data_IF_269288701624
#
_entry.id   IF_269288701624
#
_cell.length_a   1.000
_cell.length_b   1.000
_cell.length_c   1.000
_cell.angle_alpha   90.00
_cell.angle_beta   90.00
_cell.angle_gamma   90.00
#
_symmetry.space_group_name_H-M   'P 1'
#
loop_
_entity.id
_entity.type
_entity.pdbx_description
1 polymer ?
#
# COMPACT_ATOMS: atom_id res chain seq x y z
N UNK A 1 46.64 -4.56 42.08
CA UNK A 1 45.41 -3.61 42.48
C UNK A 1 45.17 -2.63 41.41
N UNK A 2 45.76 -2.61 39.74
CA UNK A 2 45.56 -2.06 38.89
C UNK A 2 44.57 -3.12 38.06
N UNK A 3 44.65 -4.38 37.68
CA UNK A 3 43.49 -4.57 37.37
C UNK A 3 41.74 -4.66 37.68
N UNK A 4 41.59 -4.25 39.33
CA UNK A 4 40.54 -3.96 39.53
C UNK A 4 39.80 -2.95 39.23
N UNK A 5 40.57 -1.54 39.55
CA UNK A 5 40.44 -0.11 39.10
C UNK A 5 40.45 0.09 37.81
N UNK A 6 40.72 -0.73 36.82
CA UNK A 6 40.11 -0.96 35.32
C UNK A 6 39.05 -1.57 34.53
N UNK A 7 38.24 -2.52 35.90
CA UNK A 7 37.31 -3.22 35.68
C UNK A 7 35.74 -1.95 36.18
N UNK A 8 36.32 -1.29 37.34
CA UNK A 8 35.52 -0.31 37.70
C UNK A 8 35.29 0.57 36.54
N UNK A 9 36.18 1.28 36.07
CA UNK A 9 36.36 2.45 35.40
C UNK A 9 35.84 2.13 33.77
N UNK A 10 36.06 0.45 33.11
CA UNK A 10 35.44 0.21 32.09
C UNK A 10 33.55 -0.01 32.54
N UNK A 11 33.19 -0.50 33.77
CA UNK A 11 31.94 -0.31 34.07
C UNK A 11 30.87 1.22 34.38
N UNK A 12 31.88 2.17 34.62
CA UNK A 12 31.35 3.54 34.57
C UNK A 12 31.37 3.85 33.09
N UNK A 13 32.52 3.59 32.18
CA UNK A 13 31.82 3.97 30.68
C UNK A 13 30.10 3.26 30.46
N UNK A 14 29.62 2.40 30.58
CA UNK A 14 28.19 1.99 30.17
C UNK A 14 27.30 2.80 30.98
N UNK A 15 27.44 3.94 31.24
CA UNK A 15 26.77 5.12 31.56
C UNK A 15 26.67 5.77 30.99
N UNK A 16 28.03 6.22 30.27
CA UNK A 16 28.15 7.17 29.44
C UNK A 16 27.56 6.78 28.05
N UNK A 17 26.71 7.46 27.39
CA UNK A 17 25.82 7.90 26.39
C UNK A 17 27.52 7.49 24.79
N UNK A 18 27.04 6.55 23.74
CA UNK A 18 28.01 6.58 22.93
C UNK A 18 28.24 8.01 22.05
N UNK A 19 28.87 8.62 21.94
CA UNK A 19 29.13 9.93 21.43
C UNK A 19 28.16 10.32 20.27
N UNK A 20 27.34 9.09 19.38
CA UNK A 20 26.64 9.11 18.20
C UNK A 20 25.27 9.10 18.87
N UNK A 21 24.72 8.81 20.06
CA UNK A 21 23.48 8.57 20.93
C UNK A 21 23.17 9.67 21.43
N UNK A 22 23.73 11.00 21.88
CA UNK A 22 23.37 12.04 21.80
C UNK A 22 22.00 12.82 21.24
N UNK A 23 22.12 12.90 19.97
CA UNK A 23 21.48 13.65 19.33
C UNK A 23 21.71 12.99 17.34
N UNK A 24 20.18 13.03 17.01
CA UNK A 24 20.00 12.43 15.72
C UNK A 24 19.07 11.27 15.89
N UNK A 25 19.65 10.62 14.16
CA UNK A 25 18.36 9.47 14.82
C UNK A 25 18.44 8.05 15.33
N UNK A 26 19.97 7.76 16.15
CA UNK A 26 20.47 7.19 17.46
C UNK A 26 20.17 7.54 18.19
N UNK A 27 19.73 8.67 18.05
CA UNK A 27 18.98 9.02 19.72
C UNK A 27 17.85 8.83 20.31
N UNK A 28 17.15 8.77 18.81
CA UNK A 28 15.29 9.19 19.25
C UNK A 28 14.72 7.61 19.96
N UNK A 29 14.12 7.82 20.81
CA UNK A 29 13.52 6.17 21.57
C UNK A 29 13.03 5.20 20.03
N UNK A 30 12.49 5.56 19.24
CA UNK A 30 11.52 4.89 17.99
C UNK A 30 12.93 4.07 17.46
N UNK A 31 13.73 4.45 17.23
CA UNK A 31 15.13 3.77 16.32
C UNK A 31 15.48 2.48 16.96
N UNK A 32 15.62 1.51 15.39
CA UNK A 32 15.88 0.14 15.50
C UNK A 32 16.98 0.29 14.54
N UNK A 33 17.96 -0.66 14.82
CA UNK A 33 18.93 -1.31 14.14
C UNK A 33 17.97 -1.81 13.10
N UNK A 34 18.96 -1.73 12.13
CA UNK A 34 18.42 -3.08 10.70
C UNK A 34 19.23 -4.26 10.68
N UNK A 35 19.55 -4.60 11.62
CA UNK A 35 20.32 -6.18 11.69
C UNK A 35 20.12 -6.35 12.85
N UNK A 36 18.86 -7.78 12.14
CA UNK A 36 18.14 -8.16 12.85
C UNK A 36 18.78 -9.69 13.41
N UNK A 37 18.48 -10.08 14.15
CA UNK A 37 19.27 -11.42 14.66
C UNK A 37 18.70 -12.66 14.01
N UNK A 38 19.96 -13.47 13.52
CA UNK A 38 19.36 -14.59 12.96
C UNK A 38 18.05 -15.86 13.71
N UNK A 39 18.25 -15.78 15.02
CA UNK A 39 16.95 -16.17 15.62
C UNK A 39 16.22 -15.42 15.54
N UNK A 40 16.04 -14.37 14.92
CA UNK A 40 14.38 -13.39 15.04
C UNK A 40 13.61 -13.41 13.63
N UNK A 41 14.91 -13.46 12.63
CA UNK A 41 14.51 -13.18 11.54
C UNK A 41 14.62 -14.70 10.39
N UNK A 42 13.58 -15.18 10.03
CA UNK A 42 13.57 -16.28 8.97
C UNK A 42 13.83 -17.73 10.27
N UNK A 43 13.09 -17.95 11.30
CA UNK A 43 13.35 -19.14 11.89
C UNK A 43 12.82 -20.37 11.23
N UNK A 44 12.01 -20.55 10.37
CA UNK A 44 12.15 -21.52 9.49
C UNK A 44 12.93 -21.00 7.65
N UNK A 45 13.73 -22.01 6.97
CA UNK A 45 13.44 -21.84 5.58
C UNK A 45 12.45 -21.75 4.85
N UNK A 46 12.10 -21.25 3.72
CA UNK A 46 11.20 -20.93 3.40
C UNK A 46 10.59 -22.52 2.41
N UNK A 47 12.08 -23.20 2.03
CA UNK A 47 11.20 -24.58 1.68
C UNK A 47 10.96 -25.79 2.63
N UNK A 48 11.12 -25.12 4.15
CA UNK A 48 10.87 -26.23 5.19
C UNK A 48 9.75 -25.24 5.84
N UNK A 49 8.57 -24.85 5.17
CA UNK A 49 7.50 -24.43 6.20
C UNK A 49 7.02 -25.09 6.82
N UNK A 50 6.45 -24.36 8.71
CA UNK A 50 6.18 -25.29 9.48
C UNK A 50 4.72 -25.91 9.51
N UNK A 51 3.77 -25.21 7.80
CA UNK A 51 2.59 -25.53 7.92
C UNK A 51 2.05 -25.89 6.66
N UNK A 52 1.61 -26.95 6.18
CA UNK A 52 0.94 -27.02 4.63
C UNK A 52 0.14 -26.28 4.24
N UNK A 53 0.33 -25.05 3.34
CA UNK A 53 -0.15 -24.37 2.87
C UNK A 53 -1.64 -25.01 1.88
N UNK A 54 -2.66 -24.27 2.40
CA UNK A 54 -3.98 -24.60 1.02
C UNK A 54 -4.33 -23.47 0.33
N UNK A 55 -3.93 -23.54 -0.87
CA UNK A 55 -4.30 -22.16 -1.65
C UNK A 55 -5.62 -22.35 -2.38
N UNK A 56 -6.37 -21.53 -2.25
CA UNK A 56 -7.71 -21.70 -2.85
C UNK A 56 -7.96 -21.37 -3.95
N UNK A 57 -8.53 -21.95 -5.26
CA UNK A 57 -8.27 -22.08 -6.70
C UNK A 57 -9.49 -21.40 -7.51
N UNK A 58 -10.66 -21.44 -6.74
CA UNK A 58 -12.37 -20.82 -6.92
C UNK A 58 -13.13 -21.36 -5.81
N UNK A 59 -13.93 -20.00 -6.09
CA UNK A 59 -15.10 -19.85 -5.00
C UNK A 59 -15.89 -21.30 -4.72
N UNK A 60 -16.23 -21.67 -3.41
CA UNK A 60 -17.03 -22.41 -3.17
C UNK A 60 -17.95 -22.68 -4.10
N UNK A 61 -18.91 -21.97 -3.98
CA UNK A 61 -20.02 -21.45 -5.15
C UNK A 61 -20.01 -21.97 -6.62
N UNK A 62 -18.85 -21.91 -7.08
CA UNK A 62 -18.33 -22.20 -8.40
C UNK A 62 -17.79 -23.86 -8.67
N UNK A 63 -17.55 -24.42 -7.15
CA UNK A 63 -16.83 -25.60 -7.52
C UNK A 63 -17.92 -26.91 -8.05
N UNK A 64 -19.31 -26.69 -7.64
CA UNK A 64 -20.21 -27.97 -8.11
C UNK A 64 -20.93 -27.03 -9.12
N UNK A 65 -21.27 -25.99 -9.02
CA UNK A 65 -22.34 -25.19 -10.03
C UNK A 65 -21.30 -24.47 -11.36
N UNK A 66 -20.80 -25.57 -11.67
CA UNK A 66 -19.63 -25.26 -13.17
C UNK A 66 -20.66 -24.41 -14.24
N UNK A 67 -21.80 -24.07 -14.28
CA UNK A 67 -21.93 -23.48 -15.84
C UNK A 67 -21.28 -22.33 -15.94
N UNK A 68 -20.50 -21.95 -17.17
CA UNK A 68 -19.47 -21.20 -17.66
C UNK A 68 -19.63 -20.02 -18.08
N UNK A 69 -21.23 -20.17 -19.03
CA UNK A 69 -21.43 -18.79 -19.79
C UNK A 69 -22.33 -17.75 -18.63
N UNK A 70 -22.80 -17.91 -17.65
CA UNK A 70 -23.04 -17.16 -17.05
C UNK A 70 -21.55 -16.07 -15.91
N UNK A 71 -20.75 -17.43 -15.73
CA UNK A 71 -19.66 -16.72 -15.38
C UNK A 71 -18.38 -15.80 -16.56
N UNK A 72 -19.04 -15.75 -17.46
CA UNK A 72 -17.84 -15.73 -18.87
C UNK A 72 -18.33 -14.32 -18.99
N UNK A 73 -17.25 -13.38 -18.16
CA UNK A 73 -17.17 -12.10 -18.45
C UNK A 73 -16.24 -11.15 -19.48
N UNK A 74 -15.72 -12.21 -20.40
CA UNK A 74 -15.29 -12.06 -22.03
C UNK A 74 -15.76 -11.89 -22.84
N UNK A 75 -16.76 -13.02 -22.85
CA UNK A 75 -18.20 -13.01 -23.87
C UNK A 75 -19.35 -12.29 -23.56
N UNK A 76 -19.70 -11.93 -22.69
CA UNK A 76 -21.34 -11.84 -21.59
C UNK A 76 -20.74 -9.93 -22.03
N UNK A 77 -20.37 -9.44 -22.70
CA UNK A 77 -20.36 -8.02 -23.15
C UNK A 77 -21.26 -7.97 -24.37
N UNK A 78 -21.52 -6.47 -23.98
CA UNK A 78 -23.00 -5.78 -25.32
C UNK A 78 -22.53 -5.65 -26.24
N UNK A 79 -22.75 -5.59 -27.60
CA UNK A 79 -22.54 -6.27 -28.86
C UNK A 79 -21.76 -4.82 -29.46
N UNK A 80 -21.55 -4.60 -30.14
CA UNK A 80 -20.63 -3.16 -30.69
C UNK A 80 -21.76 -2.72 -31.32
N UNK A 81 -21.92 -1.31 -31.04
CA UNK A 81 -23.41 -0.65 -32.15
C UNK A 81 -22.96 0.43 -32.69
N UNK A 82 -23.10 0.53 -34.50
CA UNK A 82 -22.38 1.81 -35.05
C UNK A 82 -23.45 1.91 -36.18
N UNK A 83 -23.55 3.31 -35.50
CA UNK A 83 -24.55 4.32 -36.41
C UNK A 83 -24.14 5.65 -36.73
N UNK A 84 -24.35 5.21 -37.85
CA UNK A 84 -23.85 6.83 -39.17
C UNK A 84 -24.56 8.15 -39.51
N UNK A 85 -23.62 8.93 -38.95
CA UNK A 85 -24.45 10.31 -39.00
C UNK A 85 -24.36 10.87 -40.53
N UNK A 86 -25.22 11.46 -40.69
CA UNK A 86 -25.33 12.33 -41.96
C UNK A 86 -25.24 13.65 -41.20
N UNK A 87 -24.93 14.50 -42.55
CA UNK A 87 -24.83 16.39 -42.09
C UNK A 87 -26.43 16.82 -41.47
N UNK A 88 -27.43 15.99 -42.07
CA UNK A 88 -28.73 16.10 -41.79
C UNK A 88 -29.09 16.04 -39.81
N UNK A 89 -28.66 14.72 -39.27
CA UNK A 89 -28.56 14.26 -37.94
C UNK A 89 -27.80 15.55 -37.31
N UNK A 90 -26.61 15.64 -37.38
CA UNK A 90 -25.77 16.96 -36.78
C UNK A 90 -26.27 17.97 -36.52
N UNK A 91 -26.54 18.83 -38.03
CA UNK A 91 -27.77 19.84 -38.24
C UNK A 91 -28.78 19.77 -36.86
N UNK A 92 -29.38 18.98 -36.92
CA UNK A 92 -30.68 18.38 -36.15
C UNK A 92 -29.99 18.60 -34.31
N UNK A 93 -29.14 17.87 -34.03
CA UNK A 93 -28.21 17.49 -33.27
C UNK A 93 -27.94 19.22 -32.09
N UNK A 94 -27.11 20.02 -33.27
CA UNK A 94 -26.54 21.26 -32.80
C UNK A 94 -27.89 22.44 -32.47
N UNK A 95 -29.08 22.21 -33.29
CA UNK A 95 -30.26 22.92 -32.69
C UNK A 95 -30.67 22.49 -31.89
N UNK A 96 -31.03 20.96 -31.04
CA UNK A 96 -31.36 20.85 -29.89
C UNK A 96 -30.85 20.92 -29.08
N UNK A 97 -29.47 21.30 -28.94
CA UNK A 97 -28.43 20.89 -27.95
C UNK A 97 -28.43 22.11 -27.04
N UNK A 98 -28.53 22.44 -25.79
CA UNK A 98 -28.32 23.64 -25.20
C UNK A 98 -27.51 23.21 -24.17
N UNK A 99 -26.21 24.52 -23.48
CA UNK A 99 -25.35 23.71 -22.40
C UNK A 99 -25.88 24.61 -21.25
N UNK A 100 -26.04 23.94 -20.13
CA UNK A 100 -26.11 24.37 -18.96
C UNK A 100 -24.73 24.07 -17.90
N UNK A 101 -24.93 24.32 -16.94
CA UNK A 101 -23.37 24.10 -15.79
C UNK A 101 -22.65 23.07 -15.57
N UNK A 102 -23.92 22.23 -15.86
CA UNK A 102 -23.98 20.48 -15.37
C UNK A 102 -23.84 19.43 -16.79
N UNK A 103 -23.65 20.59 -17.96
CA UNK A 103 -22.96 20.09 -18.81
C UNK A 103 -21.29 20.01 -19.06
N UNK A 104 -20.92 20.49 -18.78
CA UNK A 104 -19.52 20.30 -18.66
C UNK A 104 -18.83 19.39 -17.90
N UNK A 105 -17.66 18.83 -18.18
CA UNK A 105 -16.97 17.62 -18.01
C UNK A 105 -16.66 18.33 -16.39
N UNK A 106 -16.65 17.17 -14.81
CA UNK A 106 -16.17 17.99 -14.19
C UNK A 106 -14.78 18.01 -13.78
N UNK A 107 -14.18 18.91 -13.23
CA UNK A 107 -12.64 19.10 -13.16
C UNK A 107 -12.31 18.41 -12.01
N UNK A 108 -11.31 18.04 -12.21
CA UNK A 108 -10.16 17.14 -11.21
C UNK A 108 -9.51 17.93 -10.60
N UNK A 109 -10.42 18.81 -9.66
CA UNK A 109 -9.84 19.12 -8.36
C UNK A 109 -9.23 19.16 -7.09
N UNK A 110 -8.07 18.56 -7.20
CA UNK A 110 -6.51 18.84 -6.30
C UNK A 110 -6.92 19.56 -5.36
N UNK A 111 -6.38 19.37 -3.57
CA UNK A 111 -7.00 19.51 -2.88
C UNK A 111 -5.50 20.55 -2.33
N UNK A 112 -5.43 21.62 -2.21
CA UNK A 112 -4.10 22.27 -1.23
C UNK A 112 -4.23 21.60 0.03
N UNK A 113 -3.24 20.70 0.08
CA UNK A 113 -3.10 20.26 1.54
C UNK A 113 -1.73 20.75 1.71
N UNK A 114 -1.95 21.22 3.60
CA UNK A 114 -1.20 21.48 4.18
C UNK A 114 -0.48 20.17 4.85
N UNK A 115 0.81 19.75 4.34
CA UNK A 115 1.54 18.39 4.67
C UNK A 115 2.44 18.97 6.63
N UNK A 116 1.57 17.84 7.24
CA UNK A 116 2.17 18.37 8.39
C UNK A 116 2.32 16.44 8.74
N UNK A 117 3.91 16.45 9.72
CA UNK A 117 4.77 15.12 9.52
C UNK A 117 3.79 13.59 10.57
N UNK A 118 3.38 14.09 11.44
CA UNK A 118 2.75 13.50 12.00
C UNK A 118 1.09 13.56 12.35
N UNK A 119 0.71 14.24 11.40
CA UNK A 119 -1.14 14.38 11.38
C UNK A 119 -2.10 13.12 11.60
N UNK A 120 -1.47 11.81 10.99
CA UNK A 120 -2.21 10.55 10.36
C UNK A 120 -1.84 9.64 11.16
N UNK A 121 -2.70 9.01 12.24
CA UNK A 121 -1.95 8.10 13.50
C UNK A 121 -0.82 8.19 14.30
N UNK A 122 -0.50 9.54 14.21
CA UNK A 122 0.58 10.00 15.00
C UNK A 122 1.95 9.50 14.06
N UNK A 123 2.36 9.43 12.94
CA UNK A 123 3.05 9.01 12.15
C UNK A 123 3.27 7.29 12.17
N UNK A 124 2.34 6.52 12.73
CA UNK A 124 2.48 5.34 12.35
C UNK A 124 0.92 4.65 12.42
N UNK A 125 1.06 3.88 10.98
CA UNK A 125 -0.05 3.37 10.41
C UNK A 125 0.06 1.86 10.30
#
# INVERSE_FOLDING_TARGET
MASAAKSIVQTLKRYIKKPWEITGPCADPEYKLAVPKATEYRLFCPATASAQAIVPSSDPETVYNIKYFSRDQRRNRPPIKRTILKKADVEKMMKEKTFDAGDFPPVYLTAKVGEDYNARGGGYQ
#
